data_IF_711249557719
#
_entry.id   IF_711249557719
#
_cell.length_a   1.000
_cell.length_b   1.000
_cell.length_c   1.000
_cell.angle_alpha   90.00
_cell.angle_beta   90.00
_cell.angle_gamma   90.00
#
_symmetry.space_group_name_H-M   'P 1'
#
loop_
_entity.id
_entity.type
_entity.pdbx_description
1 polymer ?
#
# COMPACT_ATOMS: atom_id res chain seq x y z
N UNK A 1 -10.53 -14.01 0.45
CA UNK A 1 -9.64 -13.75 -0.92
C UNK A 1 -8.37 -14.32 -0.31
N UNK A 2 -7.11 -14.15 -0.80
CA UNK A 2 -5.37 -14.38 -0.32
C UNK A 2 -4.74 -12.97 0.08
N UNK A 3 -5.66 -12.11 -0.29
CA UNK A 3 -5.61 -10.36 0.10
C UNK A 3 -6.04 -10.57 2.01
N UNK A 4 -6.60 -11.82 2.64
CA UNK A 4 -6.88 -11.41 3.52
C UNK A 4 -5.88 -12.42 5.05
N UNK A 5 -5.33 -12.97 4.22
CA UNK A 5 -4.37 -13.82 4.42
C UNK A 5 -3.34 -13.14 4.59
N UNK A 6 -3.02 -11.78 3.91
CA UNK A 6 -1.73 -10.94 4.44
C UNK A 6 -1.66 -10.28 5.42
N UNK A 7 -0.70 -10.30 5.87
CA UNK A 7 -0.69 -9.10 7.43
C UNK A 7 -0.12 -8.01 7.43
N UNK A 8 -0.42 -6.43 7.66
CA UNK A 8 0.20 -5.38 8.21
C UNK A 8 0.66 -5.37 9.74
N UNK A 9 -0.17 -5.67 10.01
CA UNK A 9 0.10 -5.32 11.99
C UNK A 9 -0.24 -7.00 12.79
N UNK A 10 0.78 -7.07 13.67
CA UNK A 10 0.37 -8.30 14.63
C UNK A 10 0.58 -7.97 15.80
N UNK A 11 0.22 -8.77 17.00
CA UNK A 11 0.67 -8.22 18.52
C UNK A 11 1.06 -9.56 19.22
N UNK A 12 1.17 -9.37 20.58
CA UNK A 12 1.92 -10.49 21.32
C UNK A 12 1.32 -11.74 21.81
N UNK A 13 -0.09 -11.49 21.13
CA UNK A 13 -0.86 -12.59 21.20
C UNK A 13 -0.91 -13.47 19.95
N UNK A 14 -0.70 -13.32 19.34
CA UNK A 14 -1.01 -14.09 18.09
C UNK A 14 -1.81 -13.55 16.49
N UNK A 15 -2.38 -12.61 17.05
CA UNK A 15 -3.70 -11.50 16.03
C UNK A 15 -2.67 -11.03 15.33
N UNK A 16 -3.87 -11.11 14.44
CA UNK A 16 -2.97 -10.22 13.27
C UNK A 16 -4.18 -9.07 12.64
N UNK A 17 -3.91 -8.03 11.86
CA UNK A 17 -4.38 -7.26 11.31
C UNK A 17 -4.31 -7.28 9.45
N UNK A 18 -5.41 -7.59 8.62
CA UNK A 18 -5.38 -8.54 7.51
C UNK A 18 -4.69 -6.97 6.84
N UNK A 19 -3.93 -6.83 5.57
CA UNK A 19 -3.08 -5.94 5.09
C UNK A 19 -3.70 -4.72 3.56
N UNK A 20 -5.13 -5.86 3.32
CA UNK A 20 -5.90 -5.22 2.53
C UNK A 20 -6.64 -3.94 3.75
N UNK A 21 -6.97 -4.65 5.18
CA UNK A 21 -8.20 -3.80 5.86
C UNK A 21 -6.74 -2.60 6.74
N UNK A 22 -5.69 -2.71 6.17
CA UNK A 22 -5.23 -1.64 6.74
C UNK A 22 -4.61 -0.86 6.24
N UNK A 23 -5.01 -0.88 5.05
CA UNK A 23 -4.79 -0.20 3.36
C UNK A 23 -5.88 1.17 3.41
N UNK A 24 -7.35 -0.03 3.60
CA UNK A 24 -8.46 0.70 3.72
C UNK A 24 -9.12 1.73 4.51
N UNK A 25 -8.33 1.34 6.08
CA UNK A 25 -8.03 2.01 7.40
C UNK A 25 -7.44 3.40 6.72
N UNK A 26 -6.42 3.38 6.55
CA UNK A 26 -5.41 4.34 6.15
C UNK A 26 -6.09 5.96 5.22
N UNK A 27 -6.34 4.97 3.68
CA UNK A 27 -7.05 5.78 3.04
C UNK A 27 -8.68 6.22 3.89
N UNK A 28 -9.35 5.98 4.83
CA UNK A 28 -10.25 6.48 5.26
C UNK A 28 -9.41 7.50 6.49
N UNK A 29 -9.32 7.13 7.02
CA UNK A 29 -7.99 8.15 7.46
C UNK A 29 -7.90 9.40 7.06
N UNK A 30 -7.21 9.10 5.61
CA UNK A 30 -6.94 10.21 5.45
C UNK A 30 -7.92 11.28 4.81
N UNK A 31 -8.85 10.21 4.36
CA UNK A 31 -10.10 11.22 3.55
C UNK A 31 -10.54 12.22 4.29
N UNK A 32 -10.58 11.63 5.91
CA UNK A 32 -11.22 12.67 7.20
C UNK A 32 -10.34 13.60 7.55
N UNK A 33 -9.01 13.06 7.14
CA UNK A 33 -8.38 14.38 7.27
C UNK A 33 -8.20 15.46 6.33
N UNK A 34 -7.95 15.17 4.74
CA UNK A 34 -8.15 16.38 3.71
C UNK A 34 -9.74 16.85 3.73
N UNK A 35 -11.10 15.99 4.20
CA UNK A 35 -12.26 16.94 4.70
C UNK A 35 -11.63 17.57 5.84
N UNK A 36 -11.37 17.98 6.97
CA UNK A 36 -10.79 18.56 7.75
C UNK A 36 -9.85 20.06 7.33
N UNK A 37 -9.33 19.74 6.41
CA UNK A 37 -8.09 20.38 5.63
C UNK A 37 -9.07 21.89 4.71
N UNK A 38 -8.32 23.18 4.80
CA UNK A 38 -8.66 24.38 4.11
C UNK A 38 -9.05 23.86 2.71
N UNK A 39 -9.91 24.60 2.04
CA UNK A 39 -10.02 24.89 0.17
C UNK A 39 -8.72 25.23 -0.40
N UNK A 40 -8.34 26.49 0.58
CA UNK A 40 -7.15 26.52 -0.24
C UNK A 40 -5.67 25.10 -0.21
N UNK A 41 -5.78 24.63 0.65
CA UNK A 41 -5.36 23.25 0.64
C UNK A 41 -5.39 22.10 -0.43
N UNK A 42 -6.73 21.77 -0.65
CA UNK A 42 -7.56 20.59 -1.47
C UNK A 42 -7.61 21.37 -2.87
N UNK A 43 -7.30 22.93 -2.93
CA UNK A 43 -7.39 23.36 -4.63
C UNK A 43 -5.90 23.33 -5.11
N UNK A 44 -4.70 22.96 -4.00
CA UNK A 44 -3.30 23.22 -4.27
C UNK A 44 -3.23 21.38 -4.64
N UNK A 45 -3.71 20.63 -3.84
CA UNK A 45 -3.56 19.56 -4.15
C UNK A 45 -4.30 19.08 -5.45
N UNK A 46 -5.63 19.71 -5.71
CA UNK A 46 -6.27 19.35 -7.14
C UNK A 46 -5.53 19.68 -8.18
N UNK A 47 -4.37 20.88 -8.10
CA UNK A 47 -3.63 21.51 -8.99
C UNK A 47 -2.93 20.96 -9.31
N UNK A 48 -1.41 20.26 -8.89
CA UNK A 48 -0.55 19.42 -8.84
C UNK A 48 -0.43 17.83 -9.35
N UNK A 49 -2.23 17.77 -9.72
CA UNK A 49 -2.65 16.48 -10.69
C UNK A 49 -3.21 17.07 -11.72
N UNK A 50 -3.26 18.69 -11.90
CA UNK A 50 -3.82 19.15 -12.82
C UNK A 50 -5.68 18.72 -13.49
N UNK A 51 -6.28 17.72 -12.00
CA UNK A 51 -7.61 17.67 -12.15
C UNK A 51 -8.36 18.68 -11.31
N UNK A 52 -9.68 18.27 -11.29
CA UNK A 52 -10.39 19.37 -10.43
C UNK A 52 -10.57 17.97 -9.01
N UNK A 53 -10.82 18.98 -7.83
CA UNK A 53 -10.89 18.47 -6.46
C UNK A 53 -11.76 16.45 -6.45
N UNK A 54 -12.50 16.84 -7.20
CA UNK A 54 -13.52 15.77 -7.22
C UNK A 54 -12.93 14.29 -7.91
N UNK A 55 -11.84 14.52 -8.80
CA UNK A 55 -11.05 13.72 -9.50
C UNK A 55 -9.80 13.04 -8.54
N UNK A 56 -9.35 14.39 -8.24
CA UNK A 56 -7.94 14.54 -7.21
C UNK A 56 -8.04 13.34 -6.45
N UNK A 57 -9.20 13.63 -5.74
CA UNK A 57 -9.07 13.20 -4.09
C UNK A 57 -8.89 11.65 -4.78
N UNK A 58 -9.75 10.81 -5.12
CA UNK A 58 -9.88 9.63 -4.90
C UNK A 58 -8.37 8.75 -5.59
N UNK A 59 -7.79 9.68 -6.29
CA UNK A 59 -5.98 9.19 -6.88
C UNK A 59 -5.62 9.58 -5.89
N UNK A 60 -5.47 10.38 -4.76
CA UNK A 60 -4.23 10.44 -3.33
C UNK A 60 -4.78 9.94 -2.53
N UNK A 61 -6.45 9.72 -2.64
CA UNK A 61 -6.55 8.30 -1.84
C UNK A 61 -6.13 6.82 -1.66
N UNK A 62 -5.77 6.70 -3.46
CA UNK A 62 -5.30 5.31 -3.56
C UNK A 62 -3.80 5.16 -3.30
N UNK A 63 -3.25 6.09 -3.47
CA UNK A 63 -1.69 6.43 -3.68
C UNK A 63 -1.39 6.01 -1.34
N UNK A 64 -2.04 6.94 -1.02
CA UNK A 64 -1.91 6.94 0.83
C UNK A 64 -2.58 5.37 0.35
N UNK A 65 -3.26 4.70 0.61
CA UNK A 65 -3.64 3.34 0.34
C UNK A 65 -2.50 2.66 -0.09
N UNK A 66 -1.86 2.78 -1.03
CA UNK A 66 -0.81 1.40 -1.25
C UNK A 66 0.63 1.83 -0.74
N UNK A 67 0.57 2.87 0.55
CA UNK A 67 1.61 2.87 1.12
C UNK A 67 2.84 2.14 1.87
N UNK A 68 1.82 0.52 2.51
CA UNK A 68 2.11 -0.65 2.62
C UNK A 68 1.94 -1.61 1.54
N UNK A 69 1.94 -1.52 0.06
CA UNK A 69 2.02 -2.26 -0.53
C UNK A 69 2.94 -3.70 -0.56
N UNK A 70 4.23 -3.09 -0.30
CA UNK A 70 5.20 -4.20 -0.52
C UNK A 70 5.02 -4.66 0.85
N UNK A 71 4.24 -4.80 1.46
CA UNK A 71 4.05 -6.00 2.99
C UNK A 71 3.57 -6.96 2.26
N UNK A 72 3.16 -7.23 1.21
CA UNK A 72 2.49 -8.43 0.75
C UNK A 72 3.71 -9.33 -0.32
N UNK A 73 5.22 -8.56 0.22
CA UNK A 73 6.65 -9.54 -0.19
C UNK A 73 6.39 -11.00 0.70
N UNK A 74 7.25 -12.12 0.55
CA UNK A 74 7.45 -12.83 1.31
C UNK A 74 8.12 -12.31 2.33
N UNK A 75 9.52 -11.25 1.84
CA UNK A 75 10.42 -10.32 2.79
C UNK A 75 10.14 -9.95 4.02
N UNK A 76 8.56 -9.16 3.86
CA UNK A 76 7.77 -8.97 4.81
C UNK A 76 6.97 -10.05 5.51
N UNK A 77 6.15 -10.38 4.82
CA UNK A 77 5.27 -11.38 5.61
C UNK A 77 5.73 -12.76 6.14
N UNK A 78 7.15 -13.21 6.34
CA UNK A 78 7.90 -14.09 6.71
C UNK A 78 8.60 -13.64 7.82
N UNK A 79 8.76 -12.28 8.20
CA UNK A 79 8.89 -12.09 9.49
C UNK A 79 8.12 -12.03 10.61
N UNK A 80 6.57 -12.72 10.29
CA UNK A 80 6.17 -13.56 11.94
C UNK A 80 5.51 -14.98 11.53
N UNK A 81 6.54 -15.47 12.26
CA UNK A 81 6.66 -17.18 12.10
C UNK A 81 4.87 -17.85 11.98
N UNK A 82 4.01 -17.48 12.05
CA UNK A 82 2.89 -17.49 12.17
C UNK A 82 1.83 -17.68 10.76
N UNK A 83 3.03 -16.70 9.76
CA UNK A 83 2.31 -16.39 8.32
C UNK A 83 2.72 -17.77 7.68
N UNK A 84 3.63 -18.56 7.61
CA UNK A 84 3.90 -20.00 6.99
C UNK A 84 2.67 -20.75 7.10
N UNK A 85 2.03 -20.79 8.28
CA UNK A 85 1.13 -21.82 8.37
C UNK A 85 -0.15 -20.87 7.73
N UNK A 86 -0.49 -19.86 8.06
CA UNK A 86 -1.38 -18.80 7.41
C UNK A 86 -1.72 -18.87 6.29
N UNK A 87 -0.26 -18.87 5.37
CA UNK A 87 -0.47 -18.45 4.14
C UNK A 87 -0.54 -19.99 3.27
N UNK A 88 -0.01 -20.79 3.82
CA UNK A 88 -0.23 -22.52 3.30
C UNK A 88 -1.64 -23.31 2.91
N UNK A 89 -2.53 -22.07 3.59
CA UNK A 89 -3.96 -22.03 2.82
C UNK A 89 -4.57 -21.43 1.58
N UNK A 90 -3.66 -20.79 1.00
CA UNK A 90 -3.78 -19.70 0.32
C UNK A 90 -3.05 -20.25 -1.29
N UNK A 91 -2.20 -21.00 -0.90
CA UNK A 91 -1.67 -21.83 -2.70
C UNK A 91 -0.57 -20.73 -3.03
N UNK A 92 -0.17 -19.78 -2.19
CA UNK A 92 0.98 -18.78 -2.43
C UNK A 92 2.42 -19.84 -2.66
N UNK A 93 3.28 -20.12 -3.63
CA UNK A 93 3.98 -20.22 -3.54
C UNK A 93 5.08 -19.15 -2.92
N UNK A 94 5.63 -20.01 -1.41
CA UNK A 94 6.71 -18.92 -0.89
C UNK A 94 8.24 -19.63 -0.98
N UNK A 95 9.14 -18.62 -1.08
CA UNK A 95 10.67 -18.85 -1.15
C UNK A 95 10.58 -19.45 -0.45
N UNK A 96 12.19 -20.40 -0.43
CA UNK A 96 12.61 -20.71 0.76
C UNK A 96 12.96 -20.09 2.13
N UNK A 97 13.79 -19.21 1.62
CA UNK A 97 14.74 -18.29 2.39
C UNK A 97 14.56 -16.95 1.43
N UNK A 98 13.82 -15.74 1.86
CA UNK A 98 13.34 -14.35 1.43
C UNK A 98 14.39 -13.99 2.29
N UNK A 99 15.13 -12.83 1.79
CA UNK A 99 15.49 -11.86 2.77
C UNK A 99 14.59 -10.59 3.13
N UNK A 100 14.54 -10.77 4.35
CA UNK A 100 13.58 -10.50 5.61
C UNK A 100 14.44 -8.90 6.06
N UNK A 101 15.23 -8.52 5.43
CA UNK A 101 15.75 -7.22 5.58
C UNK A 101 15.24 -6.73 5.14
N UNK A 102 15.29 -6.49 3.60
CA UNK A 102 14.52 -5.41 2.57
C UNK A 102 13.67 -4.59 3.49
N UNK A 103 13.45 -3.30 3.33
CA UNK A 103 12.24 -2.55 4.33
C UNK A 103 11.00 -2.72 2.89
N UNK A 104 9.74 -2.88 3.52
CA UNK A 104 8.64 -3.14 2.61
C UNK A 104 8.74 -1.15 2.07
N UNK A 105 8.88 -0.94 2.63
CA UNK A 105 8.54 0.74 1.96
C UNK A 105 9.00 0.75 0.55
N UNK A 106 10.34 0.42 0.82
CA UNK A 106 11.45 0.22 -0.70
C UNK A 106 10.82 -0.57 -2.06
N UNK A 107 10.11 -2.05 -1.49
CA UNK A 107 8.39 -3.19 -1.75
C UNK A 107 7.80 -2.22 -2.51
N UNK A 108 7.41 -1.50 -1.41
CA UNK A 108 5.90 -0.59 -1.98
C UNK A 108 6.21 0.30 -3.25
N UNK A 109 7.49 0.99 -3.31
CA UNK A 109 8.33 1.90 -4.42
C UNK A 109 7.88 1.40 -5.35
N UNK A 110 8.75 -0.04 -5.44
CA UNK A 110 8.81 -0.75 -6.69
C UNK A 110 7.35 -1.16 -6.98
N UNK A 111 6.56 -2.16 -6.77
CA UNK A 111 5.71 -2.52 -7.09
C UNK A 111 4.59 -1.95 -7.38
N UNK A 112 4.30 -0.38 -6.39
CA UNK A 112 3.23 0.57 -6.87
C UNK A 112 3.80 1.25 -8.18
N UNK A 113 5.04 1.73 -8.76
CA UNK A 113 6.04 1.90 -9.99
C UNK A 113 5.36 1.04 -11.13
N UNK A 114 5.58 -0.55 -10.75
CA UNK A 114 5.19 -1.59 -11.77
C UNK A 114 3.97 -1.37 -12.08
N UNK A 115 2.73 -1.46 -10.84
CA UNK A 115 1.67 -1.50 -11.04
C UNK A 115 0.89 -0.33 -11.88
N UNK A 116 1.70 0.87 -11.84
CA UNK A 116 0.92 2.17 -12.48
C UNK A 116 1.20 1.79 -14.17
N UNK A 117 2.75 1.93 -14.09
CA UNK A 117 3.26 1.74 -15.47
C UNK A 117 2.45 0.84 -16.35
N UNK A 118 1.94 -0.40 -15.76
CA UNK A 118 0.97 -1.28 -16.36
C UNK A 118 -0.57 -1.47 -16.52
N UNK A 119 -0.61 -0.69 -15.63
CA UNK A 119 -2.01 0.24 -15.93
C UNK A 119 -2.38 1.68 -16.95
N UNK A 120 -1.11 1.73 -17.73
CA UNK A 120 -0.36 2.69 -18.72
C UNK A 120 -0.39 4.23 -18.38
N UNK A 121 0.11 4.45 -17.08
CA UNK A 121 0.19 5.70 -16.77
C UNK A 121 1.84 5.83 -17.73
N UNK A 122 2.05 7.08 -17.37
CA UNK A 122 3.39 7.35 -18.35
C UNK A 122 4.78 6.74 -17.05
N UNK A 123 5.91 6.55 -17.42
CA UNK A 123 7.03 5.82 -16.80
C UNK A 123 7.75 7.01 -15.08
N UNK A 124 7.92 8.49 -16.46
CA UNK A 124 8.30 9.62 -15.63
C UNK A 124 7.13 10.22 -14.29
N UNK A 125 5.60 9.62 -14.17
CA UNK A 125 4.61 9.56 -13.54
C UNK A 125 4.84 8.95 -12.52
N UNK A 126 4.68 7.14 -13.04
CA UNK A 126 4.43 6.19 -12.27
C UNK A 126 5.65 6.21 -11.70
N UNK A 127 7.09 6.61 -11.26
CA UNK A 127 8.43 7.10 -10.67
C UNK A 127 8.40 8.03 -10.06
N UNK A 128 7.79 9.47 -10.10
CA UNK A 128 7.22 10.15 -9.34
C UNK A 128 6.14 10.05 -7.97
N UNK A 129 5.57 8.92 -8.44
CA UNK A 129 3.97 8.77 -7.85
C UNK A 129 4.52 7.89 -6.62
N UNK A 130 5.47 6.72 -6.78
CA UNK A 130 6.22 6.05 -6.41
C UNK A 130 7.20 6.14 -5.23
N UNK A 131 7.76 7.10 -5.39
CA UNK A 131 8.92 7.67 -4.81
C UNK A 131 8.59 8.59 -3.38
N UNK A 132 7.39 8.52 -3.05
CA UNK A 132 7.35 9.28 -1.68
C UNK A 132 6.91 7.96 -0.72
N UNK A 133 7.32 7.10 -1.04
CA UNK A 133 7.13 5.71 -0.16
C UNK A 133 8.19 5.32 0.40
#
# INVERSE_FOLDING_TARGET
>A
MISDYLWAKTNDHDEWHPLILHMIDVAAVADIILSREPQATRNGLAELTGLSWVDARPWILLLVACHDLGKASPGFQLKWKKSKELLASTGIKLPRLPDTSIHHAFVSQIALEELLQNSGWPEELSELCSDGF
#
